data_IF_892460374248
#
_entry.id   IF_892460374248
#
_cell.length_a   1.000
_cell.length_b   1.000
_cell.length_c   1.000
_cell.angle_alpha   90.00
_cell.angle_beta   90.00
_cell.angle_gamma   90.00
#
_symmetry.space_group_name_H-M   'P 1'
#
loop_
_entity.id
_entity.type
_entity.pdbx_description
1 polymer ?
#
# COMPACT_ATOMS: atom_id res chain seq x y z
N UNK A 1 -16.42 5.95 13.30
CA UNK A 1 -15.71 6.32 12.16
C UNK A 1 -14.51 5.33 11.67
N UNK A 2 -15.43 4.37 10.67
CA UNK A 2 -14.75 3.07 10.43
C UNK A 2 -13.42 3.41 9.35
N UNK A 3 -13.71 4.31 8.32
CA UNK A 3 -12.24 4.10 7.50
C UNK A 3 -11.03 4.80 8.09
N UNK A 4 -11.20 5.48 9.42
CA UNK A 4 -9.92 6.02 9.73
C UNK A 4 -9.21 4.56 10.09
N UNK A 5 -10.16 3.74 11.04
CA UNK A 5 -8.91 2.10 11.64
C UNK A 5 -8.73 1.62 10.60
N UNK A 6 -9.20 1.29 8.99
CA UNK A 6 -8.56 0.19 8.07
C UNK A 6 -7.33 1.14 7.83
N UNK A 7 -7.09 2.53 7.35
CA UNK A 7 -6.47 3.08 7.30
C UNK A 7 -5.21 3.10 7.88
N UNK A 8 -4.95 3.19 9.32
CA UNK A 8 -4.32 3.33 10.16
C UNK A 8 -3.84 1.17 10.43
N UNK A 9 -4.40 0.76 10.70
CA UNK A 9 -3.85 -0.81 10.25
C UNK A 9 -3.01 -1.01 8.61
N UNK A 10 -3.16 -0.45 7.57
CA UNK A 10 -2.22 -0.74 6.33
C UNK A 10 -1.17 0.22 6.78
N UNK A 11 -1.13 1.21 7.71
CA UNK A 11 -0.08 2.67 8.15
C UNK A 11 0.90 1.20 8.82
N UNK A 12 0.23 0.52 9.94
CA UNK A 12 0.69 -0.94 10.89
C UNK A 12 1.63 -1.40 10.44
N UNK A 13 0.97 -2.53 9.44
CA UNK A 13 1.10 -3.59 8.19
C UNK A 13 2.21 -2.73 7.87
N UNK A 14 2.48 -1.48 7.04
CA UNK A 14 3.92 -0.88 5.96
C UNK A 14 5.04 -0.88 7.43
N UNK A 15 4.39 -0.46 8.63
CA UNK A 15 5.20 -0.32 9.68
C UNK A 15 5.71 -1.46 9.94
N UNK A 16 5.29 -2.28 10.60
CA UNK A 16 5.85 -3.76 11.46
C UNK A 16 6.26 -4.48 10.47
N UNK A 17 6.59 -4.43 8.83
CA UNK A 17 7.07 -4.83 7.74
C UNK A 17 7.99 -4.62 7.47
N UNK A 18 8.56 -3.17 7.85
CA UNK A 18 9.16 -1.89 7.14
C UNK A 18 10.93 -2.74 6.06
N UNK A 19 11.13 -3.25 7.43
CA UNK A 19 12.69 -3.96 6.76
C UNK A 19 12.88 -5.19 5.72
N UNK A 20 11.68 -5.67 5.61
CA UNK A 20 11.40 -7.16 4.67
C UNK A 20 11.05 -6.23 3.45
N UNK A 21 9.81 -5.62 3.65
CA UNK A 21 9.35 -4.69 2.12
C UNK A 21 10.31 -4.09 1.59
N UNK A 22 11.47 -3.36 2.73
CA UNK A 22 12.58 -2.86 1.97
C UNK A 22 13.20 -3.32 1.05
N UNK A 23 13.67 -4.22 1.80
CA UNK A 23 15.06 -5.35 1.65
C UNK A 23 14.11 -5.49 -0.12
N UNK A 24 13.02 -6.42 0.09
CA UNK A 24 12.44 -7.24 -1.56
C UNK A 24 11.90 -6.06 -2.70
N UNK A 25 11.76 -4.72 -2.01
CA UNK A 25 10.49 -4.29 -2.96
C UNK A 25 11.87 -2.66 -2.96
N UNK A 26 13.40 -2.41 -2.35
CA UNK A 26 13.70 -0.99 -2.64
C UNK A 26 13.34 0.02 -4.15
N UNK A 27 12.76 0.95 -4.05
CA UNK A 27 12.44 1.88 -5.20
C UNK A 27 11.44 1.60 -5.88
N UNK A 28 10.35 0.79 -4.93
CA UNK A 28 8.98 0.58 -5.72
C UNK A 28 7.82 1.59 -4.80
N UNK A 29 6.41 1.40 -4.92
CA UNK A 29 5.48 2.12 -4.54
C UNK A 29 4.61 0.91 -4.38
N UNK A 30 4.54 0.90 -3.13
CA UNK A 30 3.62 -0.63 -2.88
C UNK A 30 1.90 -0.31 -2.12
N UNK A 31 1.42 -0.84 -3.23
CA UNK A 31 -0.42 -0.81 -2.98
C UNK A 31 -0.45 -2.11 -1.62
N UNK A 32 -0.74 -1.76 -0.45
CA UNK A 32 -1.41 -2.13 0.46
C UNK A 32 -2.85 -1.83 1.34
N UNK A 33 -3.55 -2.96 1.23
CA UNK A 33 -5.11 -2.87 1.23
C UNK A 33 -5.15 -4.21 2.45
N UNK A 34 -5.90 -3.95 3.45
CA UNK A 34 -6.37 -5.03 4.27
C UNK A 34 -5.19 -6.09 4.90
N UNK A 35 -4.52 -4.88 5.49
CA UNK A 35 -3.04 -5.37 6.02
C UNK A 35 -2.30 -6.45 5.25
N UNK A 36 -2.40 -6.25 3.83
CA UNK A 36 -1.47 -7.00 2.86
C UNK A 36 -1.15 -6.23 1.73
N UNK A 37 -0.27 -6.49 1.43
CA UNK A 37 0.75 -6.22 0.07
C UNK A 37 -0.12 -6.81 -1.24
N UNK A 38 -0.93 -5.75 -2.01
CA UNK A 38 -1.26 -6.27 -2.86
C UNK A 38 -0.50 -6.12 -4.30
N UNK A 39 0.32 -5.38 -4.35
CA UNK A 39 1.23 -5.41 -5.55
C UNK A 39 2.38 -4.00 -5.47
N UNK A 40 3.32 -4.13 -6.29
CA UNK A 40 4.49 -3.25 -6.48
C UNK A 40 4.68 -2.76 -7.27
N UNK A 41 5.18 -1.66 -7.62
CA UNK A 41 4.94 -0.79 -8.92
C UNK A 41 5.99 0.35 -9.16
N UNK A 42 6.35 0.58 -10.27
CA UNK A 42 7.45 1.44 -10.72
C UNK A 42 7.08 2.64 -10.32
N UNK A 43 6.07 3.20 -10.67
CA UNK A 43 5.39 4.31 -10.68
C UNK A 43 4.07 4.82 -9.87
N UNK A 44 4.16 5.89 -9.07
CA UNK A 44 2.51 6.41 -8.29
C UNK A 44 1.47 6.28 -8.90
N UNK A 45 1.36 6.62 -9.94
CA UNK A 45 0.64 6.34 -10.96
C UNK A 45 0.23 4.92 -11.41
N UNK A 46 0.62 3.92 -11.53
CA UNK A 46 0.65 2.45 -11.85
C UNK A 46 0.16 2.22 -10.84
N UNK A 47 0.35 2.32 -9.14
CA UNK A 47 0.07 1.72 -7.78
C UNK A 47 -1.50 2.52 -7.83
N UNK A 48 -1.86 3.73 -8.24
CA UNK A 48 -2.88 4.21 -7.99
C UNK A 48 -4.07 4.00 -8.67
N UNK A 49 -3.47 3.59 -10.18
CA UNK A 49 -4.73 3.36 -11.33
C UNK A 49 -4.78 1.99 -10.84
N UNK A 50 -4.54 0.96 -10.20
CA UNK A 50 -4.65 -0.34 -9.84
C UNK A 50 -5.03 -0.30 -8.92
N UNK A 51 -5.13 0.78 -7.76
CA UNK A 51 -5.93 0.83 -6.63
C UNK A 51 -7.45 0.54 -7.08
N UNK A 52 -7.18 2.08 -7.89
CA UNK A 52 -8.70 2.25 -8.20
C UNK A 52 -9.92 1.11 -9.22
N UNK A 53 -9.12 0.40 -9.83
CA UNK A 53 -9.61 -0.55 -10.63
C UNK A 53 -10.11 -1.48 -9.88
N UNK A 54 -9.29 -2.42 -8.71
CA UNK A 54 -9.18 -2.79 -7.43
C UNK A 54 -10.72 -3.27 -7.10
N UNK A 55 -9.92 -1.37 -6.38
CA UNK A 55 -11.14 -1.30 -5.21
C UNK A 55 -12.48 -0.33 -5.86
N UNK A 56 -12.10 0.39 -6.58
CA UNK A 56 -13.35 1.73 -7.33
C UNK A 56 -13.43 2.79 -6.23
N UNK A 57 -14.26 3.02 -5.27
CA UNK A 57 -14.30 4.09 -4.20
C UNK A 57 -14.07 3.60 -2.70
N UNK A 58 -12.92 2.41 -2.34
CA UNK A 58 -12.58 2.37 -1.33
C UNK A 58 -11.27 2.71 -1.49
N UNK A 59 -10.91 3.01 -0.08
CA UNK A 59 -9.10 3.74 0.05
C UNK A 59 -8.37 2.63 0.04
N UNK A 60 -7.29 2.90 -0.09
CA UNK A 60 -6.43 2.05 -0.09
C UNK A 60 -5.20 3.03 -0.10
N UNK A 61 -3.72 2.26 0.21
CA UNK A 61 -2.99 2.65 0.83
C UNK A 61 -1.81 2.41 -0.18
N UNK A 62 -0.89 3.89 -0.54
CA UNK A 62 -0.18 3.50 -1.35
C UNK A 62 1.07 4.22 -0.17
N UNK A 63 2.48 3.83 -0.68
CA UNK A 63 3.65 3.89 0.48
C UNK A 63 5.44 3.74 -0.50
N UNK A 64 5.80 5.07 -1.65
CA UNK A 64 6.81 4.90 -2.11
C UNK A 64 8.13 4.08 -1.24
N UNK A 65 9.00 2.74 -1.02
CA UNK A 65 9.77 2.16 -0.45
C UNK A 65 11.01 2.94 -0.66
N UNK A 66 11.61 3.40 0.31
CA UNK A 66 13.44 3.85 0.24
C UNK A 66 14.06 3.78 1.60
#
# INVERSE_FOLDING_TARGET
>A
MLLEKNMFRNISYYQTNQDELKHNYANRYLLIKDEKLIGDFTTWSEACQHGLELFNNDNFFIKYCS
#
